data_IF_614645572688
#
_entry.id   IF_614645572688
#
_cell.length_a   1.000
_cell.length_b   1.000
_cell.length_c   1.000
_cell.angle_alpha   90.00
_cell.angle_beta   90.00
_cell.angle_gamma   90.00
#
_symmetry.space_group_name_H-M   'P 1'
#
loop_
_entity.id
_entity.type
_entity.pdbx_description
1 polymer ?
#
# COMPACT_ATOMS: atom_id res chain seq x y z
N UNK A 1 -15.07 -19.76 -26.71
CA UNK A 1 -14.83 -18.64 -26.29
C UNK A 1 -13.39 -18.62 -26.46
N UNK A 2 -12.82 -16.78 -26.37
CA UNK A 2 -11.34 -16.77 -25.61
C UNK A 2 -11.71 -16.55 -24.21
N UNK A 3 -11.65 -17.45 -23.48
CA UNK A 3 -11.70 -17.51 -21.91
C UNK A 3 -10.82 -16.89 -21.41
N UNK A 4 -10.29 -16.48 -20.32
CA UNK A 4 -8.70 -16.43 -19.47
C UNK A 4 -8.11 -15.46 -19.59
N UNK A 5 -8.12 -14.34 -20.31
CA UNK A 5 -7.33 -13.66 -20.87
C UNK A 5 -7.55 -12.12 -19.95
N UNK A 6 -5.79 -11.83 -19.21
CA UNK A 6 -5.72 -10.65 -18.02
C UNK A 6 -5.02 -10.15 -19.54
N UNK A 7 -5.62 -8.51 -18.54
CA UNK A 7 -4.65 -7.31 -18.92
C UNK A 7 -3.38 -6.85 -18.26
N UNK A 8 -1.80 -7.01 -18.71
CA UNK A 8 -1.19 -6.38 -18.09
C UNK A 8 -0.51 -5.09 -17.98
N UNK A 9 -1.09 -4.35 -16.83
CA UNK A 9 -0.97 -2.54 -17.04
C UNK A 9 0.57 -2.40 -17.09
N UNK A 10 1.17 -2.89 -16.84
CA UNK A 10 2.85 -2.48 -16.55
C UNK A 10 3.50 -2.83 -17.83
N UNK A 11 3.05 -3.51 -19.04
CA UNK A 11 3.55 -3.57 -20.16
C UNK A 11 3.10 -3.33 -21.21
N UNK A 12 1.79 -2.38 -21.23
CA UNK A 12 1.00 -1.25 -21.96
C UNK A 12 -0.11 -2.43 -22.77
N UNK A 13 -0.50 -3.01 -21.53
CA UNK A 13 -2.14 -3.55 -21.92
C UNK A 13 -1.99 -4.52 -22.19
N UNK A 14 -0.90 -5.38 -22.73
CA UNK A 14 -0.83 -6.88 -23.71
C UNK A 14 -1.77 -7.42 -22.87
N UNK A 15 -2.30 -8.39 -23.75
CA UNK A 15 -3.38 -9.30 -23.19
C UNK A 15 -2.07 -10.86 -22.74
N UNK A 16 -2.89 -11.48 -21.49
CA UNK A 16 -1.69 -12.65 -20.80
C UNK A 16 -2.83 -13.53 -20.68
N UNK A 17 -2.46 -15.16 -21.05
CA UNK A 17 -3.12 -15.77 -20.55
C UNK A 17 -2.21 -16.44 -18.97
N UNK A 18 -3.44 -17.11 -18.37
CA UNK A 18 -3.25 -17.65 -17.12
C UNK A 18 -1.36 -18.39 -16.67
N UNK A 19 -1.00 -19.31 -17.46
CA UNK A 19 0.28 -19.35 -17.66
C UNK A 19 1.19 -18.32 -18.23
N UNK A 20 1.25 -17.15 -18.80
CA UNK A 20 2.14 -16.07 -18.91
C UNK A 20 1.63 -15.58 -17.55
N UNK A 21 0.88 -15.23 -17.02
CA UNK A 21 0.76 -14.28 -15.38
C UNK A 21 1.54 -15.46 -14.61
N UNK A 22 1.27 -17.02 -14.56
CA UNK A 22 2.65 -17.53 -13.74
C UNK A 22 3.71 -17.67 -13.95
N UNK A 23 4.39 -17.46 -15.16
CA UNK A 23 5.68 -17.17 -15.50
C UNK A 23 6.71 -15.99 -15.37
N UNK A 24 5.61 -15.03 -15.05
CA UNK A 24 5.85 -13.52 -14.90
C UNK A 24 6.10 -13.71 -13.12
N UNK A 25 5.22 -13.73 -12.27
CA UNK A 25 5.10 -13.80 -10.84
C UNK A 25 6.32 -15.16 -10.71
N UNK A 26 6.44 -16.14 -11.40
CA UNK A 26 7.53 -17.25 -10.57
C UNK A 26 9.01 -15.84 -10.88
N UNK A 27 8.88 -15.75 -12.59
CA UNK A 27 10.22 -14.56 -12.78
C UNK A 27 10.60 -13.63 -11.65
N UNK A 28 9.73 -12.84 -10.90
CA UNK A 28 9.56 -11.73 -10.28
C UNK A 28 10.08 -12.21 -8.76
N UNK A 29 9.69 -13.56 -8.29
CA UNK A 29 9.94 -13.49 -6.87
C UNK A 29 11.07 -14.55 -6.62
N UNK A 30 11.73 -13.99 -5.48
CA UNK A 30 13.03 -14.84 -5.24
C UNK A 30 12.42 -15.98 -4.52
N UNK A 31 13.54 -17.28 -4.63
CA UNK A 31 12.96 -18.54 -3.80
C UNK A 31 11.98 -19.42 -3.95
N UNK A 32 11.31 -19.61 -2.91
CA UNK A 32 9.64 -20.92 -2.98
C UNK A 32 9.05 -20.39 -4.15
N UNK A 33 8.43 -21.01 -4.89
CA UNK A 33 7.31 -20.50 -5.91
C UNK A 33 6.16 -21.44 -5.51
N UNK A 34 5.09 -21.15 -5.16
CA UNK A 34 3.56 -21.42 -5.09
C UNK A 34 2.59 -21.29 -5.52
N UNK A 35 2.10 -21.62 -6.48
CA UNK A 35 0.98 -20.96 -7.57
C UNK A 35 -0.29 -21.31 -6.79
N UNK A 36 -1.27 -20.16 -7.10
CA UNK A 36 -2.14 -20.39 -6.00
C UNK A 36 -3.05 -19.48 -7.66
N UNK A 37 -4.30 -20.41 -8.30
CA UNK A 37 -5.38 -19.73 -9.15
C UNK A 37 -6.08 -18.37 -8.17
N UNK A 38 -5.82 -18.72 -7.09
CA UNK A 38 -6.80 -16.87 -6.97
C UNK A 38 -5.80 -15.64 -6.96
N UNK A 39 -4.89 -15.84 -7.08
CA UNK A 39 -4.05 -14.50 -7.92
C UNK A 39 -4.68 -13.96 -9.11
N UNK A 40 -4.96 -14.65 -9.77
CA UNK A 40 -6.07 -13.94 -10.74
C UNK A 40 -7.55 -13.73 -10.25
N UNK A 41 -8.11 -13.96 -9.47
CA UNK A 41 -9.17 -13.34 -8.63
C UNK A 41 -9.31 -11.77 -8.88
N UNK A 42 -10.50 -11.61 -9.14
CA UNK A 42 -10.54 -10.08 -9.63
C UNK A 42 -10.64 -9.22 -7.88
N UNK A 43 -9.91 -8.27 -7.55
CA UNK A 43 -9.96 -7.82 -7.01
C UNK A 43 -11.00 -6.71 -6.42
N UNK A 44 -11.57 -6.35 -5.45
CA UNK A 44 -12.72 -5.68 -4.93
C UNK A 44 -12.08 -3.96 -5.13
N UNK A 45 -12.76 -2.97 -5.54
CA UNK A 45 -12.96 -1.64 -5.31
C UNK A 45 -12.09 -0.93 -4.42
N UNK A 46 -12.39 -1.74 -3.27
CA UNK A 46 -11.91 -0.90 -1.94
C UNK A 46 -10.64 -1.69 -2.29
N UNK A 47 -9.99 -3.03 -1.87
CA UNK A 47 -8.88 -3.35 -2.62
C UNK A 47 -7.80 -2.73 -3.45
N UNK A 48 -8.64 -2.72 -4.23
CA UNK A 48 -8.01 -1.37 -6.03
C UNK A 48 -7.40 -0.41 -5.15
N UNK A 49 -8.43 0.11 -4.59
CA UNK A 49 -8.15 1.55 -3.96
C UNK A 49 -7.02 1.88 -3.03
N UNK A 50 -7.12 1.00 -2.05
CA UNK A 50 -5.84 0.81 -0.85
C UNK A 50 -4.60 0.59 -1.31
N UNK A 51 -4.20 -0.44 -2.93
CA UNK A 51 -3.68 -0.58 -3.22
C UNK A 51 -2.84 0.86 -4.29
N UNK A 52 -3.69 1.61 -4.74
CA UNK A 52 -3.12 2.92 -5.62
C UNK A 52 -2.85 3.67 -4.27
N UNK A 53 -3.26 3.60 -3.06
CA UNK A 53 -3.25 5.15 -2.23
C UNK A 53 -1.89 4.84 -1.39
N UNK A 54 -1.60 3.13 -1.46
CA UNK A 54 -0.22 2.71 -0.55
C UNK A 54 0.90 2.73 -1.32
N UNK A 55 0.68 2.84 -3.12
CA UNK A 55 2.02 3.40 -3.84
C UNK A 55 1.88 5.08 -3.84
N UNK A 56 0.99 5.89 -3.94
CA UNK A 56 0.77 6.82 -3.96
C UNK A 56 1.44 7.68 -2.89
N UNK A 57 1.23 7.08 -1.65
CA UNK A 57 1.82 7.37 -0.71
C UNK A 57 3.08 7.03 -0.57
N UNK A 58 3.97 5.98 -0.68
CA UNK A 58 4.96 5.77 -1.25
C UNK A 58 5.54 7.03 -1.84
N UNK A 59 5.61 7.10 -2.73
CA UNK A 59 5.95 8.22 -3.49
C UNK A 59 6.26 9.46 -3.05
N UNK A 60 5.19 9.93 -2.63
CA UNK A 60 5.56 11.30 -1.90
C UNK A 60 6.01 11.00 -0.87
N UNK A 61 6.03 10.47 0.15
CA UNK A 61 7.02 10.04 0.91
C UNK A 61 8.55 10.01 0.69
N UNK A 62 8.55 9.53 -0.16
CA UNK A 62 10.02 9.43 -0.60
C UNK A 62 10.67 10.71 -1.75
N UNK A 63 9.47 11.61 -2.21
CA UNK A 63 9.74 13.00 -3.04
C UNK A 63 9.90 14.12 -1.44
N UNK A 64 9.40 13.40 -0.49
CA UNK A 64 9.28 14.74 0.97
C UNK A 64 8.00 15.54 0.11
N UNK A 65 7.16 15.51 -0.40
CA UNK A 65 5.88 16.04 -0.80
C UNK A 65 4.94 15.88 0.53
N UNK A 66 5.38 16.09 1.85
CA UNK A 66 4.29 16.14 2.68
C UNK A 66 3.03 16.43 2.33
N UNK A 67 2.71 17.54 2.12
CA UNK A 67 0.95 17.92 1.55
C UNK A 67 0.29 16.69 0.97
N UNK A 68 0.94 16.31 -0.47
CA UNK A 68 0.58 15.01 -1.17
C UNK A 68 0.78 13.86 -0.03
N UNK A 69 1.46 13.48 0.25
CA UNK A 69 1.67 12.51 1.12
C UNK A 69 0.71 12.74 2.35
N UNK A 70 0.54 13.68 3.27
CA UNK A 70 -0.49 13.53 4.65
C UNK A 70 -1.62 13.33 3.26
N UNK A 71 -2.27 13.57 2.31
CA UNK A 71 -3.69 13.18 1.77
C UNK A 71 -3.60 11.70 1.45
N UNK A 72 -2.85 11.11 0.96
CA UNK A 72 -3.15 9.82 0.80
C UNK A 72 -2.75 9.47 2.15
N UNK A 73 -2.53 9.69 3.59
CA UNK A 73 -2.38 9.01 4.58
C UNK A 73 -4.00 8.91 5.19
N UNK A 74 -4.22 10.07 5.01
CA UNK A 74 -5.63 10.29 5.73
C UNK A 74 -6.43 9.61 4.90
N UNK A 75 -6.43 9.34 3.27
CA UNK A 75 -7.54 8.83 2.40
C UNK A 75 -7.08 6.59 3.15
N UNK A 76 -5.49 6.62 3.45
CA UNK A 76 -5.58 5.27 3.98
C UNK A 76 -6.15 5.16 5.35
N UNK A 77 -6.42 6.07 6.22
CA UNK A 77 -6.84 5.76 7.94
C UNK A 77 -8.61 5.69 7.16
N UNK A 78 -8.94 6.53 6.31
CA UNK A 78 -10.27 6.22 5.90
C UNK A 78 -10.59 4.51 5.72
N UNK A 79 -9.67 4.48 5.21
CA UNK A 79 -9.63 2.44 4.74
C UNK A 79 -10.10 1.83 6.14
N UNK A 80 -8.52 2.11 6.70
CA UNK A 80 -8.29 1.75 7.99
C UNK A 80 -8.08 2.39 8.91
N UNK A 81 -8.97 2.61 10.05
CA UNK A 81 -8.88 3.99 11.42
C UNK A 81 -7.93 3.37 12.42
N UNK A 82 -7.55 2.26 12.26
CA UNK A 82 -6.78 1.05 13.31
C UNK A 82 -5.37 0.95 12.87
N UNK A 83 -5.08 1.44 11.83
CA UNK A 83 -3.68 1.04 10.66
C UNK A 83 -2.90 2.52 12.43
N UNK A 84 -1.89 1.65 13.10
CA UNK A 84 -0.86 2.34 13.87
C UNK A 84 0.09 2.92 12.85
N UNK A 85 0.48 1.96 11.58
CA UNK A 85 1.97 2.70 10.67
C UNK A 85 1.65 4.15 9.79
N UNK A 86 -0.29 3.51 9.72
CA UNK A 86 -0.30 4.68 8.81
C UNK A 86 -0.55 6.00 9.76
N UNK A 87 -1.00 6.00 11.15
CA UNK A 87 -0.94 7.27 12.30
C UNK A 87 0.50 7.50 12.07
N UNK A 88 1.57 6.82 12.74
CA UNK A 88 2.47 7.22 12.83
C UNK A 88 3.26 7.92 11.77
N UNK A 89 3.21 7.20 10.30
CA UNK A 89 3.27 8.15 8.91
C UNK A 89 3.34 9.48 9.41
N UNK A 90 1.64 9.65 9.70
CA UNK A 90 0.75 11.27 9.32
C UNK A 90 1.79 11.77 10.77
N UNK A 91 1.37 11.20 11.84
CA UNK A 91 2.29 12.29 12.70
C UNK A 91 3.77 12.80 12.76
N UNK A 92 4.20 11.51 11.93
CA UNK A 92 5.98 12.45 11.49
C UNK A 92 5.70 13.61 10.31
N UNK A 93 4.87 12.91 9.74
CA UNK A 93 4.88 14.09 8.34
C UNK A 93 3.80 15.82 9.33
N UNK A 94 2.94 15.66 10.35
CA UNK A 94 2.65 16.53 11.13
C UNK A 94 3.69 17.61 11.75
N UNK A 95 4.78 16.63 12.15
CA UNK A 95 6.06 17.17 12.90
C UNK A 95 6.66 17.99 11.97
N UNK A 96 6.69 17.10 10.77
CA UNK A 96 7.56 18.07 9.80
C UNK A 96 7.16 19.28 9.25
N UNK A 97 5.66 19.23 9.20
CA UNK A 97 4.81 20.77 8.64
C UNK A 97 4.77 21.43 9.90
N UNK A 98 5.31 21.48 11.54
CA UNK A 98 5.31 22.35 12.14
C UNK A 98 3.77 21.87 13.29
N UNK A 99 2.84 21.23 12.61
CA UNK A 99 1.39 20.87 13.24
C UNK A 99 1.92 20.21 14.89
N UNK A 100 1.98 20.54 15.54
CA UNK A 100 2.69 20.04 17.11
C UNK A 100 1.57 19.07 17.55
N UNK A 101 0.58 19.70 17.79
CA UNK A 101 -0.33 18.64 18.39
C UNK A 101 -1.04 18.02 17.59
N UNK A 102 -1.70 17.24 16.68
CA UNK A 102 -1.58 16.64 15.46
C UNK A 102 -0.32 15.30 15.43
N UNK A 103 0.67 15.73 15.52
CA UNK A 103 1.91 14.86 15.65
C UNK A 103 2.01 14.39 16.85
N UNK A 104 1.47 15.14 17.87
CA UNK A 104 1.98 14.19 19.49
C UNK A 104 0.88 13.29 19.66
N UNK A 105 -0.61 13.27 18.97
CA UNK A 105 -1.46 12.74 19.35
C UNK A 105 -2.01 11.54 18.48
N UNK A 106 -1.13 11.46 17.30
CA UNK A 106 -1.01 10.61 16.38
C UNK A 106 0.34 9.34 16.99
N UNK A 107 1.63 10.12 17.46
CA UNK A 107 2.59 9.39 17.77
C UNK A 107 2.17 8.75 19.28
N UNK A 108 1.57 9.11 19.82
CA UNK A 108 0.95 8.43 21.10
C UNK A 108 0.24 7.41 20.89
N UNK A 109 -0.94 7.60 20.18
CA UNK A 109 -1.71 6.66 19.53
C UNK A 109 -0.70 5.64 19.11
N UNK A 110 0.05 5.87 18.40
CA UNK A 110 0.94 4.74 17.58
C UNK A 110 1.82 3.97 18.68
N UNK A 111 2.35 4.32 20.04
CA UNK A 111 3.21 4.26 20.50
C UNK A 111 2.15 3.06 21.96
N UNK A 112 1.03 3.08 21.94
CA UNK A 112 -0.13 3.17 22.64
C UNK A 112 -0.79 1.39 22.30
N UNK A 113 -0.78 1.52 20.99
CA UNK A 113 -1.10 0.66 20.06
C UNK A 113 -0.23 -0.65 19.81
N UNK A 114 1.41 -0.15 19.88
CA UNK A 114 2.00 -1.26 19.92
C UNK A 114 2.58 -1.99 21.28
N UNK A 115 2.86 -3.01 21.19
CA UNK A 115 3.37 -3.83 22.08
C UNK A 115 4.21 -4.06 22.18
N UNK A 116 5.45 -3.23 23.11
CA UNK A 116 6.88 -2.48 23.61
C UNK A 116 7.29 -2.83 22.62
N UNK A 117 8.06 -1.88 22.15
CA UNK A 117 9.77 -2.68 21.41
C UNK A 117 9.98 -2.86 20.27
N UNK A 118 9.24 -2.16 18.67
CA UNK A 118 9.77 -3.18 17.63
C UNK A 118 10.43 -2.17 16.83
N UNK A 119 10.47 -0.51 17.08
CA UNK A 119 10.76 0.17 16.80
C UNK A 119 11.95 1.52 17.46
N UNK A 120 12.79 0.47 18.05
CA UNK A 120 14.25 1.55 18.35
C UNK A 120 15.60 -0.05 17.86
#
# INVERSE_FOLDING_TARGET
>A
EIDDLFVDPFNGGILLSTEECKQRLKDSVRGSFHWDPKFLQPVTNREFLARIIRNLKSIYLRKRDHARALTMIEFALALDPNSASDRRDRGIIHYHLGNSAEALNDLQYYLESSPHGHDT
#
